data_IF_931950379470
#
_entry.id   IF_931950379470
#
_cell.length_a   1.000
_cell.length_b   1.000
_cell.length_c   1.000
_cell.angle_alpha   90.00
_cell.angle_beta   90.00
_cell.angle_gamma   90.00
#
_symmetry.space_group_name_H-M   'P 1'
#
loop_
_entity.id
_entity.type
_entity.pdbx_description
1 polymer ?
#
# COMPACT_ATOMS: atom_id res chain seq x y z
N UNK A 1 1.72 -3.00 26.20
CA UNK A 1 1.48 -3.39 26.81
C UNK A 1 2.13 -4.98 26.34
N UNK A 2 2.43 -5.45 25.12
CA UNK A 2 2.96 -6.63 24.70
C UNK A 2 4.87 -6.63 24.35
N UNK A 3 5.50 -4.99 24.69
CA UNK A 3 6.32 -4.66 24.51
C UNK A 3 6.93 -4.78 26.42
N UNK A 4 6.13 -4.12 27.00
CA UNK A 4 6.39 -4.63 28.85
C UNK A 4 6.49 -5.99 29.41
N UNK A 5 5.31 -6.40 28.77
CA UNK A 5 5.52 -7.93 28.81
C UNK A 5 6.41 -8.76 28.47
N UNK A 6 7.24 -8.28 27.34
CA UNK A 6 8.49 -9.20 27.10
C UNK A 6 10.11 -8.16 27.75
N UNK A 7 9.15 -7.53 28.62
CA UNK A 7 10.64 -7.04 29.24
C UNK A 7 11.45 -6.31 28.36
N UNK A 8 10.54 -5.57 27.04
CA UNK A 8 11.63 -4.43 26.51
C UNK A 8 11.31 -3.10 26.43
N UNK A 9 10.44 -2.96 27.33
CA UNK A 9 9.95 -1.51 27.95
C UNK A 9 9.87 -1.98 29.19
N UNK A 10 9.61 -0.41 29.77
CA UNK A 10 9.44 -0.31 31.43
C UNK A 10 7.84 -0.32 31.63
N UNK A 11 7.82 -0.51 32.57
CA UNK A 11 5.70 0.29 32.44
C UNK A 11 5.60 1.40 33.16
N UNK A 12 6.44 2.30 33.27
CA UNK A 12 6.73 3.55 33.57
C UNK A 12 7.18 4.47 32.12
N UNK A 13 7.99 3.74 31.84
CA UNK A 13 8.15 4.36 30.40
C UNK A 13 6.98 4.10 29.10
N UNK A 14 6.70 3.21 29.31
CA UNK A 14 4.96 2.95 28.29
C UNK A 14 3.68 4.33 29.24
N UNK A 15 4.11 4.21 29.73
CA UNK A 15 2.62 5.37 30.52
C UNK A 15 3.11 6.21 30.38
N UNK A 16 4.48 6.78 30.38
CA UNK A 16 5.40 8.15 29.89
C UNK A 16 4.92 8.16 28.39
N UNK A 17 5.30 7.33 27.57
CA UNK A 17 4.66 7.12 26.20
C UNK A 17 3.27 8.09 25.40
N UNK A 18 2.64 6.97 26.29
CA UNK A 18 1.19 7.34 26.56
C UNK A 18 0.39 8.12 26.57
N UNK A 19 1.21 9.13 27.65
CA UNK A 19 1.00 10.26 28.02
C UNK A 19 0.68 11.43 26.89
N UNK A 20 1.53 11.28 26.07
CA UNK A 20 1.94 12.11 24.96
C UNK A 20 0.72 11.90 24.01
N UNK A 21 0.03 10.82 24.07
CA UNK A 21 -0.84 10.71 23.36
C UNK A 21 -2.21 11.12 23.45
N UNK A 22 -3.20 12.29 22.96
CA UNK A 22 -4.42 12.57 23.18
C UNK A 22 -5.12 12.50 22.53
N UNK A 23 -6.90 11.83 22.28
CA UNK A 23 -7.87 11.70 21.82
C UNK A 23 -9.00 13.05 21.53
N UNK A 24 -9.10 13.10 21.04
CA UNK A 24 -10.35 14.59 20.64
C UNK A 24 -11.24 13.75 19.28
N UNK A 25 -12.82 14.60 19.45
CA UNK A 25 -13.96 14.20 18.68
C UNK A 25 -13.83 15.84 17.96
N UNK A 26 -13.01 16.23 17.93
CA UNK A 26 -12.62 17.83 17.46
C UNK A 26 -11.71 18.29 17.01
N UNK A 27 -11.63 19.31 16.14
CA UNK A 27 -10.38 19.89 16.43
C UNK A 27 -9.58 21.04 17.64
N UNK A 28 -9.99 20.28 18.57
CA UNK A 28 -9.38 21.07 19.83
C UNK A 28 -7.61 20.99 19.78
N UNK A 29 -7.06 22.06 20.25
CA UNK A 29 -5.40 21.89 19.92
C UNK A 29 -4.73 21.38 18.70
N UNK A 30 -5.45 21.40 17.75
CA UNK A 30 -4.95 21.15 16.61
C UNK A 30 -4.13 22.55 15.81
N UNK A 31 -4.70 23.93 16.83
CA UNK A 31 -4.18 25.31 15.89
C UNK A 31 -2.41 25.22 16.25
N UNK A 32 -2.16 24.76 17.06
CA UNK A 32 -0.60 24.55 17.56
C UNK A 32 0.48 22.89 16.26
N UNK A 33 -0.24 22.40 15.66
CA UNK A 33 0.35 21.45 15.30
C UNK A 33 1.25 21.51 13.87
N UNK A 34 2.14 21.15 13.95
CA UNK A 34 3.06 21.42 12.93
C UNK A 34 3.07 20.20 11.56
N UNK A 35 2.68 19.49 12.09
CA UNK A 35 2.08 18.78 11.09
C UNK A 35 0.48 17.92 11.26
N UNK A 36 -0.27 17.54 10.32
CA UNK A 36 -1.56 16.63 10.24
C UNK A 36 -1.34 15.99 9.46
N UNK A 37 -1.86 14.41 10.09
CA UNK A 37 -1.67 13.56 9.20
C UNK A 37 -3.26 12.87 8.70
N UNK A 38 -3.52 12.98 7.80
CA UNK A 38 -5.12 12.48 7.68
C UNK A 38 -4.84 11.29 6.70
N UNK A 39 -6.06 10.13 7.43
CA UNK A 39 -6.01 8.75 7.56
C UNK A 39 -7.20 8.29 7.50
N UNK A 40 -8.61 9.10 6.77
CA UNK A 40 -9.94 9.32 6.47
C UNK A 40 -10.06 7.53 5.40
N UNK A 41 -11.04 7.81 5.14
CA UNK A 41 -11.54 6.80 3.75
C UNK A 41 -11.28 7.49 2.30
N UNK A 42 -10.98 6.32 1.84
CA UNK A 42 -10.55 7.14 0.36
C UNK A 42 -11.65 7.54 -0.70
N UNK A 43 -11.77 8.46 -0.63
CA UNK A 43 -12.75 9.55 -1.24
C UNK A 43 -12.14 11.12 -1.31
N UNK A 44 -12.09 11.29 -2.48
CA UNK A 44 -12.03 12.65 -3.01
C UNK A 44 -12.53 13.76 -2.20
N UNK A 45 -13.78 13.88 -2.36
CA UNK A 45 -14.40 14.82 -1.78
C UNK A 45 -14.54 15.09 -0.05
N UNK A 46 -14.24 13.70 0.44
CA UNK A 46 -13.77 13.71 2.07
C UNK A 46 -12.71 14.47 2.15
N UNK A 47 -11.45 13.94 2.04
CA UNK A 47 -10.06 14.85 1.42
C UNK A 47 -10.15 16.03 1.57
N UNK A 48 -10.97 16.50 0.27
CA UNK A 48 -10.95 17.91 -0.16
C UNK A 48 -11.81 18.82 1.35
N UNK A 49 -12.80 18.02 1.42
CA UNK A 49 -13.08 18.39 2.63
C UNK A 49 -12.22 18.51 4.19
N UNK A 50 -11.47 17.72 4.19
CA UNK A 50 -10.84 17.77 5.46
C UNK A 50 -9.29 18.48 5.40
N UNK A 51 -8.80 18.75 4.49
CA UNK A 51 -7.79 20.04 4.10
C UNK A 51 -8.55 21.68 4.34
N UNK A 52 -9.51 21.81 3.95
CA UNK A 52 -10.34 23.14 4.18
C UNK A 52 -10.39 22.83 5.74
N UNK A 53 -11.17 22.04 6.71
CA UNK A 53 -11.22 22.06 7.71
C UNK A 53 -9.97 22.59 8.80
N UNK A 54 -8.96 21.58 8.37
CA UNK A 54 -7.84 21.62 8.93
C UNK A 54 -7.08 23.09 8.37
N UNK A 55 -6.74 23.79 7.47
CA UNK A 55 -6.48 24.87 7.13
C UNK A 55 -7.44 26.29 8.02
N UNK A 56 -8.69 25.96 8.35
CA UNK A 56 -9.74 26.92 9.27
C UNK A 56 -9.35 26.93 10.65
N UNK A 57 -8.68 25.28 11.21
CA UNK A 57 -8.43 25.09 12.53
C UNK A 57 -6.82 25.30 13.48
N UNK A 58 -5.70 25.05 12.24
CA UNK A 58 -4.27 25.55 12.59
C UNK A 58 -3.80 26.36 11.88
N UNK A 59 -2.93 26.64 12.40
CA UNK A 59 -1.88 27.83 12.03
C UNK A 59 -1.22 28.19 10.49
N UNK A 60 -1.13 28.74 9.58
CA UNK A 60 -0.75 29.05 8.21
C UNK A 60 0.55 28.03 7.96
N UNK A 61 1.28 27.63 8.56
CA UNK A 61 2.49 27.13 8.43
C UNK A 61 1.86 25.30 8.74
N UNK A 62 0.91 24.82 9.08
CA UNK A 62 0.76 23.15 9.55
C UNK A 62 0.90 23.07 7.98
N UNK A 63 1.50 22.06 7.85
CA UNK A 63 1.27 20.85 6.63
C UNK A 63 0.18 19.83 6.81
N UNK A 64 -0.67 19.66 5.81
CA UNK A 64 -1.51 19.07 6.15
C UNK A 64 -0.94 17.60 4.92
N UNK A 65 -0.56 16.56 5.49
CA UNK A 65 -0.07 15.47 4.97
C UNK A 65 -1.16 13.84 4.73
N UNK A 66 -1.59 13.71 3.20
CA UNK A 66 -2.58 12.54 3.24
C UNK A 66 -1.55 11.32 3.10
N UNK A 67 -2.36 10.05 4.00
CA UNK A 67 -2.07 8.97 3.67
C UNK A 67 -3.10 8.14 2.79
N UNK A 68 -3.40 8.78 1.27
CA UNK A 68 -3.82 8.16 0.43
C UNK A 68 -3.34 7.33 -0.39
N UNK A 69 -3.48 5.67 -0.90
CA UNK A 69 -2.81 5.29 -1.67
C UNK A 69 -2.81 4.87 -2.60
N UNK A 70 -3.95 5.81 -3.02
CA UNK A 70 -4.08 6.04 -4.86
C UNK A 70 -4.47 7.27 -5.61
N UNK A 71 -5.01 7.81 -4.48
CA UNK A 71 -5.50 9.97 -5.11
C UNK A 71 -4.45 10.46 -5.16
N UNK A 72 -4.14 11.32 -6.55
CA UNK A 72 -3.30 12.04 -6.61
C UNK A 72 -3.86 13.26 -6.02
N UNK A 73 -2.26 13.48 -4.95
CA UNK A 73 -2.03 14.78 -4.02
C UNK A 73 -2.59 16.56 -4.51
N UNK A 74 -2.44 16.54 -6.14
CA UNK A 74 -2.38 17.81 -6.43
C UNK A 74 -4.13 17.49 -6.59
N UNK A 75 -4.70 16.64 -7.08
CA UNK A 75 -6.63 16.86 -6.68
C UNK A 75 -6.75 16.81 -5.50
N UNK A 76 -6.01 16.44 -4.08
CA UNK A 76 -6.50 16.86 -3.09
C UNK A 76 -6.54 18.46 -2.52
N UNK A 77 -5.33 18.18 -3.15
CA UNK A 77 -5.13 20.06 -2.81
C UNK A 77 -6.19 21.25 -3.91
N UNK A 78 -6.33 20.40 -4.61
CA UNK A 78 -7.45 21.30 -5.71
C UNK A 78 -8.22 22.99 -5.17
N UNK A 79 -8.89 22.45 -3.89
CA UNK A 79 -9.55 23.16 -3.30
C UNK A 79 -9.16 23.64 -1.90
N UNK A 80 -7.54 23.62 -1.69
CA UNK A 80 -6.66 23.96 -0.29
C UNK A 80 -6.44 25.63 -0.86
N UNK A 81 -6.70 26.23 0.05
CA UNK A 81 -5.99 28.05 0.45
C UNK A 81 -4.76 27.89 0.15
N UNK A 82 -4.13 26.74 0.92
CA UNK A 82 -2.52 26.89 1.08
C UNK A 82 -2.12 25.46 0.54
N UNK A 83 -2.22 25.40 -0.77
CA UNK A 83 -1.85 24.01 -1.45
C UNK A 83 -0.38 24.16 -1.45
N UNK A 84 0.02 24.81 -1.42
CA UNK A 84 1.90 24.46 -0.65
C UNK A 84 2.48 23.73 0.75
N UNK A 85 1.28 23.92 1.32
CA UNK A 85 1.10 23.15 2.32
C UNK A 85 0.88 21.91 2.24
N UNK A 86 0.09 21.36 1.33
CA UNK A 86 -0.33 19.77 0.77
C UNK A 86 0.56 18.94 0.48
N UNK A 87 0.85 17.63 0.68
CA UNK A 87 1.56 16.63 0.35
C UNK A 87 0.94 15.23 0.79
N UNK A 88 1.78 13.95 0.11
CA UNK A 88 1.42 12.96 0.35
C UNK A 88 2.30 12.44 1.58
N UNK A 89 2.23 11.45 2.14
CA UNK A 89 2.37 10.65 2.99
C UNK A 89 2.14 8.96 3.30
N UNK A 90 2.58 8.64 2.20
CA UNK A 90 2.23 6.90 2.24
C UNK A 90 2.79 5.86 3.07
N UNK A 91 1.76 5.49 4.17
CA UNK A 91 2.39 4.92 5.40
C UNK A 91 1.96 3.08 4.63
N UNK A 92 2.95 2.58 4.71
CA UNK A 92 2.78 0.61 4.44
C UNK A 92 2.44 -0.02 5.51
N UNK A 93 0.86 -1.08 5.19
CA UNK A 93 0.59 -1.54 6.58
C UNK A 93 1.78 -3.34 6.50
N UNK A 94 2.07 -3.17 8.00
CA UNK A 94 1.56 -2.64 9.23
C UNK A 94 2.82 -1.40 9.45
N UNK A 95 2.13 -0.51 9.53
CA UNK A 95 2.81 0.95 9.85
C UNK A 95 4.06 0.82 10.78
N UNK A 96 3.77 -0.25 11.67
CA UNK A 96 4.90 -0.31 13.00
C UNK A 96 6.08 -1.28 12.43
N UNK A 97 6.08 -1.83 10.97
CA UNK A 97 6.88 -3.06 11.19
C UNK A 97 7.26 -2.26 9.70
N UNK A 98 6.21 -2.26 9.04
CA UNK A 98 7.32 -1.31 7.50
C UNK A 98 8.02 -0.28 7.42
N UNK A 99 9.28 0.14 6.81
CA UNK A 99 10.16 0.86 7.09
C UNK A 99 10.06 1.76 6.18
N UNK A 100 9.25 1.62 4.82
CA UNK A 100 9.43 2.69 3.86
C UNK A 100 7.89 3.67 4.43
N UNK A 101 8.34 4.92 3.54
CA UNK A 101 7.25 5.97 2.92
C UNK A 101 7.85 6.68 2.07
N UNK A 102 6.41 6.34 1.30
CA UNK A 102 6.36 7.67 0.22
C UNK A 102 5.86 8.72 0.34
N UNK A 103 7.36 10.19 0.04
CA UNK A 103 6.40 11.20 0.24
C UNK A 103 6.48 11.73 -1.05
N UNK A 104 5.06 12.51 -1.42
CA UNK A 104 4.34 12.62 -2.71
C UNK A 104 4.14 14.01 -3.12
N UNK A 105 5.15 15.04 -3.46
CA UNK A 105 4.83 16.26 -3.59
C UNK A 105 3.96 16.33 -4.74
N UNK A 106 2.97 16.76 -5.00
CA UNK A 106 2.02 17.67 -6.06
C UNK A 106 2.92 19.17 -6.81
N UNK A 107 3.00 19.47 -7.71
CA UNK A 107 3.21 20.55 -8.30
C UNK A 107 3.44 21.70 -7.57
N UNK A 108 2.51 22.59 -6.80
CA UNK A 108 2.51 23.37 -5.64
C UNK A 108 2.63 23.47 -4.44
N UNK A 109 3.57 21.82 -4.40
CA UNK A 109 4.38 22.01 -2.79
C UNK A 109 5.46 22.53 -2.60
N UNK A 110 5.88 23.12 -1.47
CA UNK A 110 6.83 23.90 -1.38
C UNK A 110 7.93 23.11 -0.56
N UNK A 111 9.27 23.80 -1.56
CA UNK A 111 10.84 23.00 -0.76
C UNK A 111 10.80 22.20 0.67
N UNK A 112 9.98 23.43 1.32
CA UNK A 112 10.36 23.55 3.08
C UNK A 112 9.12 22.07 3.47
N UNK A 113 8.03 22.20 2.98
CA UNK A 113 7.28 21.18 2.94
C UNK A 113 7.57 19.77 2.93
N UNK A 114 8.62 19.83 1.65
CA UNK A 114 9.12 18.23 1.11
C UNK A 114 10.07 18.00 2.39
N UNK A 115 11.23 19.12 2.37
CA UNK A 115 11.90 18.99 3.57
C UNK A 115 11.51 18.27 5.27
N UNK A 116 10.31 19.02 5.85
CA UNK A 116 9.94 18.86 6.60
C UNK A 116 8.93 17.38 7.06
N UNK A 117 8.42 17.16 5.82
CA UNK A 117 7.75 15.25 5.53
C UNK A 117 9.09 14.73 5.48
N UNK A 118 10.08 14.54 4.93
CA UNK A 118 10.68 13.36 4.97
C UNK A 118 11.87 13.61 6.17
N UNK A 119 12.19 14.57 7.15
CA UNK A 119 12.82 15.00 8.15
C UNK A 119 11.63 14.19 9.11
N UNK A 120 10.50 14.20 9.22
CA UNK A 120 9.09 13.88 9.95
C UNK A 120 9.64 12.10 9.86
N UNK A 121 9.61 11.75 8.43
CA UNK A 121 9.35 10.63 8.36
C UNK A 121 10.71 9.85 9.12
N UNK A 122 11.79 10.17 8.43
CA UNK A 122 13.25 9.95 9.51
C UNK A 122 13.13 9.85 11.22
N UNK A 123 12.93 10.75 11.61
CA UNK A 123 12.04 10.65 12.86
C UNK A 123 11.29 10.10 13.39
N UNK A 124 10.98 9.25 12.82
CA UNK A 124 9.71 8.01 13.26
C UNK A 124 10.58 6.68 12.68
N UNK A 125 11.78 6.71 12.44
CA UNK A 125 12.64 5.57 11.98
C UNK A 125 12.33 5.02 10.62
N UNK A 126 11.51 5.48 9.71
CA UNK A 126 11.16 5.53 8.53
C UNK A 126 12.54 5.92 7.40
N UNK A 127 12.34 5.54 6.44
CA UNK A 127 12.99 5.28 5.31
C UNK A 127 12.29 6.17 4.27
N UNK A 128 12.15 7.12 3.97
CA UNK A 128 11.11 8.14 2.69
C UNK A 128 12.16 8.32 2.24
N UNK A 129 11.19 7.70 0.64
CA UNK A 129 11.88 8.30 -0.69
C UNK A 129 10.72 9.25 -1.50
N UNK A 130 10.67 10.14 -2.21
CA UNK A 130 10.03 11.06 -2.61
C UNK A 130 9.65 10.75 -4.32
N UNK A 131 8.49 10.32 -4.56
CA UNK A 131 7.95 9.93 -5.76
C UNK A 131 7.21 11.27 -6.47
N UNK A 132 6.66 10.90 -7.58
CA UNK A 132 6.06 12.03 -8.47
C UNK A 132 4.48 11.53 -7.89
N UNK A 133 4.01 12.61 -7.66
CA UNK A 133 2.45 12.39 -8.09
C UNK A 133 1.84 12.12 -8.97
N UNK A 134 1.55 10.45 -9.25
CA UNK A 134 1.01 9.82 -10.31
C UNK A 134 0.05 8.60 -9.77
N UNK A 135 -0.95 8.27 -10.38
CA UNK A 135 -1.65 7.26 -10.18
C UNK A 135 -0.81 5.84 -9.63
N UNK A 136 -1.33 5.57 -8.30
CA UNK A 136 -0.52 4.62 -7.97
C UNK A 136 0.92 4.66 -7.34
N UNK A 137 1.19 6.27 -7.45
CA UNK A 137 2.80 6.66 -6.86
C UNK A 137 3.94 5.71 -7.69
N UNK A 138 5.22 4.99 -6.92
CA UNK A 138 5.54 4.39 -7.74
C UNK A 138 5.64 2.47 -6.90
N UNK A 139 5.48 2.49 -5.62
CA UNK A 139 5.44 1.07 -5.05
C UNK A 139 3.60 0.36 -5.67
N UNK A 140 2.64 0.85 -5.71
CA UNK A 140 1.63 0.16 -5.94
C UNK A 140 1.63 0.25 -7.63
N UNK A 141 2.28 1.36 -8.40
CA UNK A 141 2.38 0.91 -9.88
C UNK A 141 3.35 -0.04 -10.33
N UNK A 142 4.42 -0.13 -9.67
CA UNK A 142 5.02 -1.75 -9.82
C UNK A 142 4.53 -3.12 -9.42
N UNK A 143 4.03 -2.58 -8.70
CA UNK A 143 3.11 -4.13 -8.03
C UNK A 143 2.14 -4.68 -8.37
N UNK A 144 1.27 -3.68 -9.07
CA UNK A 144 -0.16 -4.02 -10.08
C UNK A 144 0.64 -4.98 -11.20
N UNK A 145 1.25 -4.82 -12.16
CA UNK A 145 1.51 -6.01 -12.99
C UNK A 145 1.94 -7.17 -12.65
N UNK A 146 2.88 -7.26 -11.55
CA UNK A 146 3.59 -7.99 -11.23
C UNK A 146 2.30 -9.14 -10.61
N UNK A 147 1.40 -8.58 -9.64
CA UNK A 147 0.25 -8.84 -9.21
C UNK A 147 -0.44 -9.82 -10.02
N UNK A 148 -0.75 -8.98 -11.45
CA UNK A 148 -1.68 -9.47 -12.82
C UNK A 148 -0.62 -10.22 -13.11
N UNK A 149 -0.17 -10.26 -13.23
CA UNK A 149 1.00 -11.62 -14.01
C UNK A 149 0.92 -13.04 -13.27
N UNK A 150 1.03 -12.98 -12.39
CA UNK A 150 0.99 -14.15 -10.96
C UNK A 150 -0.78 -14.40 -11.11
N UNK A 151 -1.71 -13.76 -11.10
CA UNK A 151 -2.71 -14.03 -11.64
C UNK A 151 -3.46 -14.68 -12.81
N UNK A 152 -2.57 -14.08 -13.58
CA UNK A 152 -2.76 -14.94 -15.48
C UNK A 152 -2.35 -16.27 -15.44
N UNK A 153 -0.93 -16.26 -14.31
CA UNK A 153 -0.05 -17.58 -14.08
C UNK A 153 -1.47 -18.92 -13.71
N UNK A 154 -2.21 -18.30 -12.40
CA UNK A 154 -3.13 -18.79 -11.56
C UNK A 154 -4.50 -19.54 -12.66
N UNK A 155 -4.90 -18.41 -13.77
CA UNK A 155 -5.86 -19.18 -14.74
C UNK A 155 -5.39 -19.74 -15.82
N UNK A 156 -3.92 -19.75 -15.99
CA UNK A 156 -3.35 -21.17 -16.53
C UNK A 156 -3.72 -22.32 -16.34
N UNK A 157 -3.55 -22.22 -14.88
CA UNK A 157 -3.49 -23.31 -13.87
C UNK A 157 -2.16 -23.78 -13.54
N UNK A 158 -1.21 -22.66 -13.01
CA UNK A 158 -0.38 -22.63 -12.11
C UNK A 158 -1.10 -22.70 -10.25
N UNK A 159 -0.55 -24.11 -9.70
CA UNK A 159 -1.33 -23.89 -8.49
C UNK A 159 -1.03 -22.83 -7.92
N UNK A 160 -1.79 -21.90 -6.80
CA UNK A 160 -1.71 -21.30 -6.05
C UNK A 160 0.12 -20.62 -5.24
N UNK A 161 0.04 -22.53 -4.19
CA UNK A 161 1.23 -22.76 -3.55
C UNK A 161 2.68 -22.46 -4.32
N UNK A 162 2.55 -23.00 -5.87
CA UNK A 162 3.83 -23.14 -7.01
C UNK A 162 4.17 -21.52 -6.86
N UNK A 163 3.11 -20.55 -7.11
CA UNK A 163 3.00 -19.36 -7.92
C UNK A 163 4.18 -18.59 -6.46
N UNK A 164 3.06 -18.56 -5.41
CA UNK A 164 3.50 -18.09 -4.17
C UNK A 164 5.41 -18.26 -3.42
N UNK A 165 5.36 -20.05 -3.91
CA UNK A 165 6.73 -20.32 -3.08
C UNK A 165 8.31 -19.80 -4.47
N UNK A 166 7.76 -19.80 -6.04
CA UNK A 166 8.65 -19.54 -6.91
C UNK A 166 8.71 -18.53 -6.28
N UNK A 167 8.14 -17.24 -5.85
CA UNK A 167 8.66 -15.76 -5.38
C UNK A 167 9.36 -15.23 -4.19
N UNK A 168 8.84 -16.32 -3.56
CA UNK A 168 9.49 -16.26 -2.08
C UNK A 168 11.18 -16.84 -2.39
N UNK A 169 10.77 -18.05 -3.11
CA UNK A 169 12.27 -18.57 -3.19
C UNK A 169 13.38 -17.93 -3.93
N UNK A 170 12.71 -16.87 -4.90
CA UNK A 170 13.59 -15.46 -5.78
C UNK A 170 13.83 -14.99 -4.52
N UNK A 171 13.13 -14.33 -3.58
CA UNK A 171 13.71 -13.07 -2.47
C UNK A 171 12.61 -12.18 -2.07
N UNK A 172 11.19 -12.72 -2.54
CA UNK A 172 10.75 -11.79 -1.78
C UNK A 172 9.85 -12.18 -0.43
N UNK A 173 9.35 -11.96 0.31
CA UNK A 173 9.29 -11.85 1.65
C UNK A 173 8.23 -12.88 1.69
N UNK A 174 7.18 -12.69 0.92
CA UNK A 174 5.32 -13.50 0.62
C UNK A 174 5.41 -13.14 -0.70
N UNK A 175 4.61 -14.35 -1.19
CA UNK A 175 3.82 -14.31 -2.66
C UNK A 175 2.97 -13.99 -3.02
N UNK A 176 3.19 -13.48 -4.19
CA UNK A 176 1.81 -12.58 -4.83
C UNK A 176 0.48 -12.74 -4.60
N UNK A 177 -0.02 -14.27 -4.63
CA UNK A 177 -1.10 -14.34 -4.54
C UNK A 177 -1.54 -14.21 -2.64
N UNK A 178 -0.60 -14.49 -1.81
CA UNK A 178 -0.90 -13.81 -0.55
C UNK A 178 -0.93 -13.03 -0.14
N UNK A 179 0.21 -12.56 -0.97
CA UNK A 179 -0.22 -10.74 -1.01
C UNK A 179 -1.32 -10.13 -0.85
N UNK A 180 -2.15 -10.53 -1.79
CA UNK A 180 -3.37 -9.81 -1.94
C UNK A 180 -4.31 -10.47 -1.00
N UNK A 181 -4.23 -11.39 -0.56
CA UNK A 181 -4.96 -11.64 0.90
C UNK A 181 -4.27 -11.04 1.92
N UNK A 182 -3.20 -10.85 1.99
CA UNK A 182 -2.53 -9.76 3.40
C UNK A 182 -3.26 -8.60 3.61
N UNK A 183 -3.02 -7.77 2.35
CA UNK A 183 -3.62 -6.46 2.11
C UNK A 183 -5.30 -6.67 2.00
N UNK A 184 -5.97 -7.59 1.54
CA UNK A 184 -7.32 -7.51 1.41
C UNK A 184 -7.86 -7.57 0.08
N UNK A 185 -8.40 -8.68 -0.60
CA UNK A 185 -8.89 -8.42 -2.42
C UNK A 185 -9.66 -7.61 -2.50
N UNK A 186 -10.85 -7.12 -1.52
CA UNK A 186 -11.25 -5.51 -1.18
C UNK A 186 -10.64 -4.65 -1.28
N UNK A 187 -9.49 -4.23 -1.06
CA UNK A 187 -8.78 -3.40 -0.96
C UNK A 187 -7.83 -3.10 -2.60
N UNK A 188 -7.71 -4.31 -3.07
CA UNK A 188 -7.00 -3.71 -4.28
C UNK A 188 -8.19 -3.85 -5.21
N UNK A 189 -9.11 -3.50 -5.34
CA UNK A 189 -10.21 -3.69 -6.22
C UNK A 189 -10.70 -2.08 -6.00
N UNK A 190 -10.45 -1.52 -5.25
CA UNK A 190 -10.71 0.51 -5.09
C UNK A 190 -9.45 0.98 -6.05
N UNK A 191 -7.88 0.23 -5.89
CA UNK A 191 -6.94 0.64 -6.71
C UNK A 191 -6.67 0.69 -8.40
N UNK A 192 -6.94 -0.04 -8.59
CA UNK A 192 -7.27 -1.55 -9.70
C UNK A 192 -8.07 0.23 -10.92
N UNK A 193 -9.17 0.23 -10.74
CA UNK A 193 -9.62 1.37 -11.91
C UNK A 193 -9.05 2.82 -11.33
N UNK A 194 -8.64 2.93 -10.68
CA UNK A 194 -7.43 4.52 -10.70
C UNK A 194 -6.26 4.07 -11.45
N UNK A 195 -6.04 3.03 -11.53
CA UNK A 195 -4.76 2.50 -11.98
C UNK A 195 -4.67 1.96 -13.99
N UNK A 196 -5.87 1.65 -14.60
CA UNK A 196 -6.20 1.85 -15.41
C UNK A 196 -6.88 2.66 -16.32
N UNK A 197 -7.59 3.89 -15.53
CA UNK A 197 -7.89 5.09 -15.77
C UNK A 197 -6.68 5.78 -16.41
N UNK A 198 -5.65 5.68 -15.97
CA UNK A 198 -4.02 6.52 -15.56
C UNK A 198 -3.63 5.77 -16.93
N UNK A 199 -3.39 4.77 -16.88
CA UNK A 199 -2.43 3.66 -17.34
C UNK A 199 -2.70 2.43 -18.29
N UNK A 200 -4.18 2.52 -18.45
CA UNK A 200 -4.96 1.69 -19.36
C UNK A 200 -4.74 0.20 -19.26
N UNK A 201 -4.73 -0.60 -20.23
CA UNK A 201 -5.43 -2.40 -20.17
C UNK A 201 -3.75 -2.91 -19.57
N UNK A 202 -2.64 -2.50 -19.35
CA UNK A 202 -1.54 -3.36 -18.89
C UNK A 202 -1.83 -3.08 -17.18
N UNK A 203 -2.59 -2.67 -16.83
CA UNK A 203 -2.99 -2.61 -15.10
C UNK A 203 -4.27 -3.62 -14.91
N UNK A 204 -4.86 -3.92 -15.93
CA UNK A 204 -6.15 -4.86 -15.90
C UNK A 204 -5.92 -6.25 -15.58
N UNK A 205 -6.36 -6.75 -14.43
CA UNK A 205 -6.34 -8.57 -14.14
C UNK A 205 -6.93 -9.03 -15.22
N UNK A 206 -6.75 -10.58 -15.04
CA UNK A 206 -7.26 -11.12 -16.06
C UNK A 206 -9.07 -10.82 -15.52
N UNK A 207 -9.70 -10.91 -16.46
CA UNK A 207 -11.14 -11.20 -16.55
C UNK A 207 -12.21 -11.71 -15.46
N UNK A 208 -13.06 -11.08 -14.52
CA UNK A 208 -13.71 -11.89 -13.81
C UNK A 208 -13.02 -12.70 -12.81
N UNK A 209 -11.62 -12.52 -12.81
CA UNK A 209 -10.44 -13.36 -11.13
C UNK A 209 -11.48 -12.48 -9.91
N UNK A 210 -11.32 -11.27 -9.97
CA UNK A 210 -11.66 -10.34 -9.14
C UNK A 210 -13.40 -10.48 -8.26
N UNK A 211 -13.81 -10.12 -9.28
CA UNK A 211 -15.34 -10.56 -9.20
C UNK A 211 -15.84 -11.94 -8.71
N UNK A 212 -15.33 -12.76 -9.23
CA UNK A 212 -15.45 -14.06 -8.75
C UNK A 212 -15.45 -14.47 -7.45
N UNK A 213 -14.30 -13.98 -6.79
CA UNK A 213 -13.50 -14.27 -5.70
C UNK A 213 -14.24 -12.95 -4.06
N UNK A 214 -14.41 -12.15 -4.90
CA UNK A 214 -15.26 -11.07 -4.33
C UNK A 214 -16.86 -11.27 -4.06
N UNK A 215 -17.81 -11.98 -4.88
CA UNK A 215 -18.89 -12.29 -5.01
C UNK A 215 -19.25 -13.53 -3.73
N UNK A 216 -17.64 -14.24 -3.61
CA UNK A 216 -17.68 -15.93 -2.95
C UNK A 216 -17.16 -15.11 -1.53
N UNK A 217 -17.26 -14.11 -1.15
CA UNK A 217 -17.15 -13.49 -0.19
C UNK A 217 -15.94 -13.47 0.88
N UNK A 218 -14.91 -13.59 -0.04
CA UNK A 218 -13.64 -13.72 0.11
C UNK A 218 -12.53 -12.47 0.01
N UNK A 219 -12.00 -11.69 0.92
CA UNK A 219 -11.56 -10.43 1.61
C UNK A 219 -10.04 -10.79 2.08
N UNK A 220 -9.25 -12.28 1.89
CA UNK A 220 -8.14 -12.68 1.97
C UNK A 220 -8.75 -13.11 3.73
N UNK A 221 -7.26 -12.10 4.90
CA UNK A 221 -6.53 -11.91 6.04
C UNK A 221 -8.17 -12.12 6.87
N UNK A 222 -8.98 -10.64 5.96
CA UNK A 222 -9.48 -9.93 6.95
C UNK A 222 -10.93 -10.46 7.38
N UNK A 223 -11.03 -11.73 6.68
CA UNK A 223 -12.15 -12.65 7.08
C UNK A 223 -12.06 -14.26 7.18
N UNK A 224 -10.70 -14.30 7.07
CA UNK A 224 -10.14 -15.50 7.46
C UNK A 224 -9.99 -16.23 5.49
N UNK A 225 -10.69 -16.04 4.78
CA UNK A 225 -11.15 -16.72 3.40
C UNK A 225 -10.28 -15.45 2.65
N UNK A 226 -9.52 -16.24 1.54
CA UNK A 226 -8.85 -15.54 0.20
C UNK A 226 -8.73 -16.44 -0.59
N UNK A 227 -7.49 -16.56 -1.19
CA UNK A 227 -6.44 -17.68 -2.19
C UNK A 227 -5.96 -18.55 -1.27
N UNK A 228 -6.05 -18.52 -0.08
CA UNK A 228 -5.90 -19.45 1.04
C UNK A 228 -7.13 -19.34 2.22
N UNK A 229 -6.83 -20.48 2.86
CA UNK A 229 -7.25 -20.53 4.07
C UNK A 229 -6.79 -20.15 5.35
N UNK A 230 -7.08 -19.40 6.23
CA UNK A 230 -6.68 -19.03 7.03
C UNK A 230 -7.08 -19.49 8.75
N UNK A 231 -6.08 -19.53 10.07
CA UNK A 231 -6.62 -20.07 11.49
C UNK A 231 -7.40 -18.83 11.57
N UNK A 232 -8.78 -19.09 12.54
CA UNK A 232 -8.81 -17.86 12.70
C UNK A 232 -8.20 -17.60 14.47
N UNK A 233 -8.33 -16.22 14.89
CA UNK A 233 -7.31 -15.46 15.67
C UNK A 233 -7.02 -16.57 17.01
N UNK A 234 -5.97 -16.77 17.28
CA UNK A 234 -5.46 -17.78 18.74
C UNK A 234 -5.52 -19.02 18.09
N UNK A 235 -5.31 -19.54 16.81
CA UNK A 235 -5.52 -21.11 16.62
C UNK A 235 -4.42 -21.08 16.17
N UNK A 236 -2.76 -22.11 16.11
CA UNK A 236 -2.17 -22.60 15.65
C UNK A 236 -2.28 -23.12 14.42
N UNK A 237 -2.99 -22.77 13.10
CA UNK A 237 -2.82 -23.85 11.99
C UNK A 237 -2.22 -22.71 10.98
N UNK A 238 -1.29 -23.67 10.06
CA UNK A 238 -0.27 -23.20 9.16
C UNK A 238 -1.69 -22.78 7.83
N UNK A 239 -1.41 -21.28 7.24
CA UNK A 239 -2.28 -21.28 5.93
C UNK A 239 -2.02 -22.47 5.40
N UNK A 240 -3.62 -22.73 4.61
CA UNK A 240 -3.32 -23.58 3.50
C UNK A 240 -4.05 -23.05 1.51
N UNK A 241 -3.91 -23.65 0.79
CA UNK A 241 -4.75 -22.98 -0.64
C UNK A 241 -5.92 -23.74 -0.26
N UNK A 242 -6.99 -22.60 -0.60
CA UNK A 242 -8.60 -23.63 -0.49
C UNK A 242 -8.35 -23.71 -1.95
N UNK A 243 -8.62 -25.26 -2.18
CA UNK A 243 -9.30 -26.15 -3.46
C UNK A 243 -10.35 -25.72 -4.11
N UNK A 244 -11.33 -24.79 -3.53
CA UNK A 244 -12.11 -24.36 -3.93
C UNK A 244 -12.05 -23.49 -4.85
N UNK A 245 -10.80 -22.70 -5.03
CA UNK A 245 -11.01 -21.32 -5.47
C UNK A 245 -10.80 -21.68 -7.25
N UNK A 246 -10.08 -23.13 -7.14
CA UNK A 246 -10.16 -23.56 -8.72
C UNK A 246 -11.37 -23.56 -9.37
N UNK A 247 -12.35 -24.61 -8.44
CA UNK A 247 -13.69 -24.45 -9.08
C UNK A 247 -14.10 -23.11 -9.36
N UNK A 248 -14.14 -22.14 -8.77
CA UNK A 248 -14.90 -20.65 -8.11
C UNK A 248 -14.23 -19.77 -9.75
N UNK A 249 -12.71 -19.93 -9.99
CA UNK A 249 -12.62 -19.81 -11.65
C UNK A 249 -12.77 -20.18 -12.11
N UNK A 250 -13.18 -21.56 -12.59
CA UNK A 250 -13.22 -22.60 -13.72
C UNK A 250 -12.08 -23.02 -13.90
N UNK A 251 -11.32 -23.27 -13.47
CA UNK A 251 -9.98 -24.30 -13.79
C UNK A 251 -10.13 -25.23 -13.12
N UNK A 252 -9.73 -26.28 -14.23
CA UNK A 252 -10.31 -27.45 -14.77
C UNK A 252 -9.09 -28.90 -13.68
N UNK A 253 -7.90 -28.49 -13.94
CA UNK A 253 -6.58 -28.55 -13.18
C UNK A 253 -5.68 -27.91 -13.33
N UNK A 254 -5.57 -27.68 -11.57
CA UNK A 254 -4.15 -26.84 -11.36
C UNK A 254 -2.86 -28.39 -10.96
N UNK A 255 -1.62 -27.92 -12.71
CA UNK A 255 -0.73 -28.36 -11.82
C UNK A 255 0.68 -27.56 -12.49
N UNK A 256 1.52 -27.49 -11.57
CA UNK A 256 3.00 -27.41 -12.44
C UNK A 256 3.12 -27.48 -13.27
N UNK A 257 2.85 -26.55 -14.69
CA UNK A 257 3.75 -26.83 -15.78
C UNK A 257 5.27 -25.88 -16.52
N UNK A 258 5.02 -24.72 -15.34
CA UNK A 258 6.37 -23.97 -15.18
C UNK A 258 7.27 -24.41 -14.38
N UNK A 259 8.60 -24.12 -14.16
CA UNK A 259 9.74 -24.20 -13.37
C UNK A 259 9.31 -23.24 -12.86
N UNK A 260 10.14 -22.82 -11.36
CA UNK A 260 10.04 -22.09 -10.22
C UNK A 260 10.69 -20.88 -11.15
N UNK A 261 11.50 -20.75 -11.48
CA UNK A 261 12.44 -19.82 -12.26
C UNK A 261 11.50 -19.30 -13.27
N UNK A 262 11.36 -20.15 -14.08
CA UNK A 262 9.93 -19.29 -15.20
C UNK A 262 8.56 -19.01 -14.19
N UNK A 263 8.37 -19.09 -13.54
CA UNK A 263 7.36 -18.39 -12.71
C UNK A 263 7.75 -17.04 -12.40
N UNK A 264 8.83 -17.07 -11.74
CA UNK A 264 9.66 -15.86 -11.04
C UNK A 264 9.67 -14.92 -11.82
N UNK A 265 10.50 -15.53 -12.71
CA UNK A 265 10.75 -14.28 -14.39
C UNK A 265 9.66 -13.79 -14.64
N UNK A 266 8.95 -14.52 -15.04
CA UNK A 266 7.57 -13.78 -15.45
C UNK A 266 6.76 -12.91 -14.63
N UNK A 267 6.64 -12.64 -12.88
CA UNK A 267 6.46 -12.08 -12.69
C UNK A 267 7.34 -10.85 -12.12
N UNK A 268 8.24 -11.09 -12.06
CA UNK A 268 9.55 -9.71 -12.00
C UNK A 268 9.79 -9.33 -13.37
N UNK A 269 9.88 -9.83 -14.25
CA UNK A 269 9.86 -9.32 -15.28
C UNK A 269 8.72 -7.98 -15.89
N UNK A 270 7.49 -8.37 -15.16
CA UNK A 270 6.50 -7.20 -15.31
C UNK A 270 6.86 -5.98 -14.02
N UNK A 271 7.31 -6.93 -13.10
CA UNK A 271 7.74 -5.36 -12.28
C UNK A 271 8.57 -3.93 -12.55
N UNK A 272 9.45 -4.91 -13.54
CA UNK A 272 10.74 -4.43 -14.01
C UNK A 272 10.63 -3.18 -15.10
N UNK A 273 9.56 -3.74 -15.89
CA UNK A 273 9.67 -3.52 -16.89
C UNK A 273 8.67 -2.12 -16.47
N UNK A 274 7.81 -2.06 -15.28
CA UNK A 274 6.95 -1.10 -15.18
C UNK A 274 7.78 0.03 -14.32
N UNK A 275 8.87 -0.66 -13.73
CA UNK A 275 9.71 -0.11 -13.25
C UNK A 275 10.96 1.01 -13.90
N UNK A 276 11.40 0.37 -15.16
CA UNK A 276 12.34 1.49 -16.13
C UNK A 276 10.98 2.51 -16.77
N UNK A 277 9.65 2.53 -16.37
CA UNK A 277 8.54 2.80 -17.51
C UNK A 277 8.48 4.06 -16.26
N UNK A 278 8.29 4.00 -15.04
CA UNK A 278 8.55 5.09 -14.12
C UNK A 278 9.51 5.67 -13.69
N UNK A 279 11.20 5.14 -13.96
CA UNK A 279 12.32 6.13 -14.31
C UNK A 279 12.08 7.20 -14.84
N UNK A 280 12.21 6.22 -16.34
CA UNK A 280 11.66 7.02 -18.00
C UNK A 280 10.67 8.50 -17.64
N UNK A 281 9.29 8.35 -16.99
CA UNK A 281 8.30 9.08 -16.69
C UNK A 281 8.66 10.47 -15.23
N UNK A 282 10.13 9.82 -14.47
CA UNK A 282 10.41 10.64 -13.74
C UNK A 282 9.29 10.08 -12.56
N UNK A 283 9.18 9.31 -12.05
CA UNK A 283 8.30 8.60 -10.80
C UNK A 283 9.02 9.21 -10.34
N UNK A 284 10.31 8.33 -10.12
CA UNK A 284 11.27 8.19 -9.05
C UNK A 284 12.45 9.06 -9.79
N UNK A 285 13.52 9.70 -8.95
CA UNK A 285 14.59 10.12 -9.29
C UNK A 285 15.66 9.74 -9.57
N UNK A 286 15.97 8.53 -9.09
CA UNK A 286 17.09 7.56 -9.37
C UNK A 286 16.47 6.42 -9.33
N UNK A 287 17.51 5.67 -9.99
CA UNK A 287 17.28 4.15 -10.21
C UNK A 287 17.76 3.35 -8.70
N UNK A 288 18.32 4.35 -7.80
CA UNK A 288 18.29 3.93 -6.50
C UNK A 288 17.00 4.21 -5.50
N UNK A 289 16.80 5.31 -6.21
CA UNK A 289 15.30 5.61 -4.95
C UNK A 289 14.59 4.24 -5.28
N UNK A 290 14.42 3.58 -6.83
CA UNK A 290 13.54 2.58 -7.13
C UNK A 290 13.67 1.41 -6.41
N UNK A 291 14.69 1.19 -6.29
CA UNK A 291 15.76 -0.11 -5.80
C UNK A 291 15.42 0.03 -3.60
N UNK A 292 15.65 1.01 -3.20
CA UNK A 292 15.12 1.36 -2.29
C UNK A 292 13.64 0.87 -1.78
N UNK A 293 12.96 1.45 -2.91
CA UNK A 293 11.57 1.65 -2.54
C UNK A 293 11.02 0.17 -2.69
N UNK A 294 11.45 -0.60 -3.80
CA UNK A 294 10.88 -2.39 -3.83
C UNK A 294 11.66 -2.86 -3.02
N UNK A 295 12.65 -2.43 -2.20
CA UNK A 295 12.85 -3.48 -1.35
C UNK A 295 12.79 -3.13 -0.29
N UNK A 296 12.24 -2.03 0.49
CA UNK A 296 11.64 -2.13 2.02
C UNK A 296 10.19 -1.91 1.80
#
# INVERSE_FOLDING_TARGET
DKQVRRRYLRASERDRQIGLISGSLDYQGFAHRDVVIEAVFEDLALKQKMVSEVEQHCRPETIFASNTSSLPIGEIAAQASRPQRVIGLHFFSPVDKMPLVEVIPHIGTDRQTIATAVKLAKLQGKTPIVVADKAGFYVNRILAPYINEAMRLLMEGEPVEHIDNALVKFGFPVGPIQLLDEVGIDTGTKIIPVLEAAWGERFSPPANIISSILNDDRKGRKNNRGFYLYAAKGRKSKKRPDPAIYSLLGISSAQARLSEQQVAERCVMMMLNEAARCFDERVVRSARDGDIDAVF
#
